data_IF_084791548408
#
_entry.id   IF_084791548408
#
_cell.length_a   1.000
_cell.length_b   1.000
_cell.length_c   1.000
_cell.angle_alpha   90.00
_cell.angle_beta   90.00
_cell.angle_gamma   90.00
#
_symmetry.space_group_name_H-M   'P 1'
#
loop_
_entity.id
_entity.type
_entity.pdbx_description
1 polymer ?
#
# COMPACT_ATOMS: atom_id res chain seq x y z
N UNK A 1 22.08 -12.82 2.19
CA UNK A 1 21.55 -11.03 2.54
C UNK A 1 20.03 -10.85 2.52
N UNK A 2 19.75 -10.80 3.50
CA UNK A 2 18.19 -9.64 3.42
C UNK A 2 18.17 -8.65 2.66
N UNK A 3 17.05 -8.60 1.47
CA UNK A 3 17.15 -7.30 0.81
C UNK A 3 16.88 -6.06 1.27
N UNK A 4 17.45 -4.93 2.02
CA UNK A 4 17.13 -4.09 2.67
C UNK A 4 15.84 -3.16 1.66
N UNK A 5 14.65 -3.49 2.23
CA UNK A 5 13.29 -3.04 2.21
C UNK A 5 13.61 -1.52 1.74
N UNK A 6 12.94 -0.68 0.28
CA UNK A 6 13.28 0.35 -0.25
C UNK A 6 14.99 0.80 -0.84
N UNK A 7 15.79 0.30 -1.29
CA UNK A 7 17.09 0.41 -1.73
C UNK A 7 16.78 0.75 -2.98
N UNK A 8 15.98 0.35 -3.48
CA UNK A 8 15.83 0.18 -5.17
C UNK A 8 14.26 0.79 -5.32
N UNK A 9 13.60 1.34 -6.34
CA UNK A 9 12.19 1.19 -5.97
C UNK A 9 11.13 0.19 -6.10
N UNK A 10 10.27 -0.15 -5.71
CA UNK A 10 9.16 -1.82 -5.51
C UNK A 10 8.71 -1.51 -7.06
N UNK A 11 8.73 -2.71 -7.20
CA UNK A 11 8.44 -3.18 -8.84
C UNK A 11 7.23 -4.19 -8.56
N UNK A 12 5.95 -3.42 -9.22
CA UNK A 12 4.96 -4.72 -9.09
C UNK A 12 3.87 -4.12 -9.78
N UNK A 13 2.58 -4.85 -9.21
CA UNK A 13 1.12 -4.34 -10.03
C UNK A 13 0.25 -4.09 -8.56
N UNK A 14 -0.90 -3.01 -8.99
CA UNK A 14 -2.01 -2.94 -8.18
C UNK A 14 -3.25 -3.18 -8.34
N UNK A 15 -4.46 -3.55 -7.67
CA UNK A 15 -5.90 -4.10 -8.56
C UNK A 15 -6.21 -3.14 -8.78
N UNK A 16 -6.02 -1.45 -8.20
CA UNK A 16 -7.13 -0.41 -8.54
C UNK A 16 -7.70 0.25 -10.24
N UNK A 17 -6.43 0.37 -10.71
CA UNK A 17 -6.21 1.40 -12.36
C UNK A 17 -7.39 0.15 -13.13
N UNK A 18 -7.41 -1.40 -12.76
CA UNK A 18 -8.06 -2.29 -13.67
C UNK A 18 -9.42 -2.42 -13.27
N UNK A 19 -9.49 -2.94 -11.61
CA UNK A 19 -10.33 -3.67 -11.01
C UNK A 19 -11.58 -2.73 -9.78
N UNK A 20 -10.68 -1.80 -9.72
CA UNK A 20 -11.78 -0.71 -8.62
C UNK A 20 -11.62 -1.67 -7.40
N UNK A 21 -13.18 -1.95 -7.04
CA UNK A 21 -13.92 -2.85 -6.12
C UNK A 21 -13.97 -3.93 -6.38
N UNK A 22 -13.97 -4.69 -8.08
CA UNK A 22 -13.99 -5.74 -8.13
C UNK A 22 -13.20 -6.81 -7.85
N UNK A 23 -12.61 -7.01 -7.28
CA UNK A 23 -11.48 -8.07 -6.68
C UNK A 23 -11.92 -8.92 -5.80
N UNK A 24 -11.13 -10.04 -5.86
CA UNK A 24 -11.20 -11.48 -5.06
C UNK A 24 -9.76 -12.13 -5.13
N UNK A 25 -10.16 -12.73 -4.50
CA UNK A 25 -9.07 -14.31 -3.84
C UNK A 25 -8.75 -14.77 -5.58
N UNK A 26 -9.86 -15.00 -6.47
CA UNK A 26 -9.09 -15.71 -7.13
C UNK A 26 -8.91 -14.92 -8.62
N UNK A 27 -8.87 -13.86 -8.56
CA UNK A 27 -8.54 -12.57 -9.50
C UNK A 27 -7.00 -12.29 -8.66
N UNK A 28 -6.40 -12.59 -7.87
CA UNK A 28 -5.35 -12.16 -7.40
C UNK A 28 -4.32 -12.84 -7.50
N UNK A 29 -5.12 -14.36 -7.12
CA UNK A 29 -4.48 -15.36 -7.54
C UNK A 29 -3.98 -15.99 -9.28
N UNK A 30 -5.30 -15.01 -9.94
CA UNK A 30 -4.44 -14.78 -11.44
C UNK A 30 -3.59 -13.92 -12.18
N UNK A 31 -3.51 -13.15 -11.08
CA UNK A 31 -2.48 -11.98 -11.55
C UNK A 31 -1.03 -12.06 -10.79
N UNK A 32 -1.08 -13.21 -9.92
CA UNK A 32 0.28 -13.71 -9.74
C UNK A 32 0.88 -15.03 -10.55
N UNK A 33 0.15 -15.77 -11.07
CA UNK A 33 -0.07 -16.63 -11.84
C UNK A 33 0.76 -15.72 -13.34
N UNK A 34 -0.14 -14.89 -14.11
CA UNK A 34 0.41 -13.87 -14.79
C UNK A 34 1.75 -13.20 -14.89
N UNK A 35 2.18 -13.11 -13.62
CA UNK A 35 4.09 -12.47 -13.39
C UNK A 35 4.83 -13.80 -13.73
N UNK A 36 4.55 -15.06 -13.64
CA UNK A 36 5.41 -16.24 -14.23
C UNK A 36 4.88 -16.34 -15.50
N UNK A 37 4.14 -16.23 -16.02
CA UNK A 37 4.04 -16.99 -17.28
C UNK A 37 4.19 -16.03 -18.35
N UNK A 38 3.85 -14.95 -17.86
CA UNK A 38 4.23 -13.43 -18.89
C UNK A 38 5.98 -13.09 -18.33
N UNK A 39 6.74 -13.57 -17.86
CA UNK A 39 8.13 -13.37 -17.20
C UNK A 39 8.62 -11.96 -16.70
N UNK A 40 6.86 -11.67 -15.80
CA UNK A 40 7.13 -10.31 -14.95
C UNK A 40 8.19 -10.40 -14.28
N UNK A 41 7.88 -11.58 -13.13
CA UNK A 41 9.15 -11.63 -12.02
C UNK A 41 10.44 -11.73 -12.63
N UNK A 42 10.37 -12.61 -13.47
CA UNK A 42 11.83 -12.35 -14.35
C UNK A 42 12.56 -11.06 -14.63
N UNK A 43 11.51 -10.47 -15.01
CA UNK A 43 12.13 -8.80 -15.20
C UNK A 43 11.92 -7.52 -13.87
N UNK A 44 11.98 -8.95 -12.55
CA UNK A 44 12.57 -7.96 -11.24
C UNK A 44 10.65 -7.90 -10.96
N UNK A 45 9.83 -7.67 -11.29
CA UNK A 45 8.32 -7.02 -10.72
C UNK A 45 7.85 -8.21 -9.79
N UNK A 46 8.24 -7.45 -8.30
CA UNK A 46 8.10 -9.11 -7.50
C UNK A 46 6.67 -8.64 -6.34
N UNK A 47 5.98 -7.27 -6.13
CA UNK A 47 4.96 -7.12 -5.57
C UNK A 47 3.60 -7.00 -6.17
N UNK A 48 2.38 -7.71 -5.69
CA UNK A 48 1.07 -8.11 -6.20
C UNK A 48 0.37 -7.09 -4.92
N UNK A 49 -0.16 -5.96 -5.01
CA UNK A 49 -0.99 -5.04 -4.29
C UNK A 49 -2.47 -5.27 -4.50
N UNK A 50 -3.08 -5.45 -3.32
CA UNK A 50 -4.44 -4.99 -3.52
C UNK A 50 -4.91 -4.04 -3.08
N UNK A 51 -5.45 -3.30 -3.72
CA UNK A 51 -6.28 -2.27 -3.07
C UNK A 51 -6.96 -2.16 -2.47
N UNK A 52 -8.07 -0.59 -1.60
CA UNK A 52 -9.46 -0.39 -1.69
C UNK A 52 -10.16 -1.81 -1.70
N UNK A 53 -11.86 -1.62 -0.98
CA UNK A 53 -12.61 -2.76 -1.06
C UNK A 53 -12.22 -4.18 -0.93
N UNK A 54 -11.04 -4.49 -0.45
CA UNK A 54 -10.52 -5.78 0.31
C UNK A 54 -11.66 -6.57 1.42
N UNK A 55 -11.75 -5.08 2.13
CA UNK A 55 -12.34 -5.57 3.38
C UNK A 55 -13.73 -5.56 3.87
N UNK A 56 -14.55 -5.84 5.13
CA UNK A 56 -15.95 -6.00 5.61
C UNK A 56 -15.98 -4.22 5.42
N UNK A 57 -17.15 -3.76 5.94
CA UNK A 57 -17.60 -2.40 5.86
C UNK A 57 -17.37 -1.79 7.51
N UNK A 58 -17.15 -2.80 8.56
CA UNK A 58 -17.24 -2.25 9.75
C UNK A 58 -16.08 -4.01 10.46
N UNK A 59 -15.33 -3.36 11.48
CA UNK A 59 -14.50 -4.48 12.07
C UNK A 59 -15.27 -5.18 13.14
N UNK A 60 -14.67 -6.30 13.91
CA UNK A 60 -15.19 -7.47 14.08
C UNK A 60 -15.48 -6.51 15.66
N UNK A 61 -15.77 -7.44 16.94
CA UNK A 61 -16.43 -7.02 18.45
C UNK A 61 -15.06 -6.95 18.82
N UNK A 62 -13.85 -7.06 18.43
CA UNK A 62 -12.43 -7.01 18.21
C UNK A 62 -11.74 -5.95 18.33
N UNK A 63 -12.31 -5.12 17.50
CA UNK A 63 -11.87 -4.18 16.93
C UNK A 63 -11.18 -4.68 15.11
N UNK A 64 -10.48 -5.74 15.08
CA UNK A 64 -9.80 -6.14 13.55
C UNK A 64 -10.19 -6.10 12.49
N UNK A 65 -10.20 -5.77 11.45
CA UNK A 65 -10.48 -5.23 10.15
C UNK A 65 -10.27 -6.80 9.77
N UNK A 66 -11.58 -6.85 8.72
CA UNK A 66 -12.15 -8.10 8.52
C UNK A 66 -12.29 -8.63 6.86
N UNK A 67 -12.10 -9.46 6.40
CA UNK A 67 -11.60 -9.45 4.58
C UNK A 67 -13.16 -9.76 4.62
N UNK A 68 -14.04 -8.74 3.36
CA UNK A 68 -14.73 -9.60 2.85
C UNK A 68 -14.65 -11.14 2.56
N UNK A 69 -16.46 -11.51 2.82
CA UNK A 69 -16.56 -13.43 3.05
C UNK A 69 -16.53 -13.46 1.36
N UNK A 70 -17.39 -12.93 0.56
CA UNK A 70 -17.82 -13.17 -0.80
C UNK A 70 -16.12 -13.14 -1.33
N UNK A 71 -15.51 -11.61 -1.38
CA UNK A 71 -13.91 -11.61 -1.88
C UNK A 71 -13.17 -12.62 -1.90
N UNK A 72 -13.14 -12.80 -0.04
CA UNK A 72 -11.80 -13.71 0.57
C UNK A 72 -12.17 -14.43 1.81
N UNK A 73 -13.52 -15.53 1.06
CA UNK A 73 -14.29 -16.73 1.78
C UNK A 73 -13.03 -17.15 2.67
N UNK A 74 -11.74 -17.31 2.36
CA UNK A 74 -10.99 -18.43 3.24
C UNK A 74 -9.92 -17.03 3.66
N UNK A 75 -10.49 -15.77 3.93
CA UNK A 75 -9.65 -14.57 4.50
C UNK A 75 -8.13 -14.54 3.39
N UNK A 76 -7.31 -13.77 3.72
CA UNK A 76 -6.44 -13.02 3.47
C UNK A 76 -5.25 -13.69 3.18
N UNK A 77 -4.48 -14.59 4.48
CA UNK A 77 -3.61 -15.17 4.48
C UNK A 77 -3.35 -16.52 3.92
N UNK A 78 -4.63 -17.03 3.21
CA UNK A 78 -3.63 -18.16 2.09
C UNK A 78 -4.06 -17.61 0.59
N UNK A 79 -4.02 -16.08 0.24
CA UNK A 79 -4.06 -15.55 -1.02
C UNK A 79 -2.50 -15.21 -0.72
N UNK A 80 -1.97 -14.90 0.56
CA UNK A 80 -0.64 -14.43 0.74
C UNK A 80 0.22 -15.59 0.33
N UNK A 81 -0.09 -16.40 0.96
CA UNK A 81 0.73 -17.97 0.75
C UNK A 81 1.20 -18.15 -0.72
N UNK A 82 -0.14 -18.11 -1.48
CA UNK A 82 -0.31 -18.35 -2.61
C UNK A 82 0.53 -17.56 -3.44
N UNK A 83 0.58 -15.88 -3.33
CA UNK A 83 1.61 -14.86 -4.16
C UNK A 83 3.15 -15.57 -3.27
N UNK A 84 3.33 -15.97 -2.08
CA UNK A 84 4.64 -16.04 -1.41
C UNK A 84 5.15 -17.64 -2.32
N UNK A 85 4.40 -18.51 -2.88
CA UNK A 85 4.32 -19.73 -3.63
C UNK A 85 5.18 -19.49 -4.87
N UNK A 86 4.85 -18.58 -5.64
CA UNK A 86 4.93 -18.16 -6.65
C UNK A 86 6.56 -17.06 -6.19
N UNK A 87 6.91 -17.03 -5.55
CA UNK A 87 8.19 -16.22 -5.06
C UNK A 87 7.92 -14.88 -4.85
N UNK A 88 6.61 -14.15 -5.40
CA UNK A 88 6.09 -12.84 -5.29
C UNK A 88 5.99 -12.80 -3.40
N UNK A 89 5.75 -10.84 -3.62
CA UNK A 89 5.46 -10.43 -2.42
C UNK A 89 3.93 -9.90 -2.63
N UNK A 90 3.39 -10.16 -1.24
CA UNK A 90 1.86 -9.49 -1.32
C UNK A 90 1.71 -7.91 -0.66
N UNK A 91 0.87 -7.27 -0.70
CA UNK A 91 0.28 -6.51 -0.55
C UNK A 91 -1.26 -5.69 -0.37
N UNK A 92 -0.87 -5.12 0.63
CA UNK A 92 -2.55 -4.73 1.37
C UNK A 92 -2.62 -2.83 1.36
N UNK A 93 -4.18 -3.18 1.14
CA UNK A 93 -4.42 -1.19 1.35
C UNK A 93 -4.79 -0.98 2.81
N UNK A 94 -4.61 0.06 3.33
CA UNK A 94 -5.16 0.57 4.08
C UNK A 94 -5.51 2.38 4.35
N UNK A 95 -5.47 2.71 5.02
CA UNK A 95 -6.24 4.80 5.27
C UNK A 95 -5.37 4.96 6.59
N UNK A 96 -4.77 6.37 7.06
CA UNK A 96 -4.18 7.28 7.84
C UNK A 96 -5.45 7.51 8.68
N UNK A 97 -7.15 7.44 8.11
CA UNK A 97 -7.98 8.02 8.23
C UNK A 97 -9.17 7.13 9.75
N UNK A 98 -10.19 7.31 9.66
CA UNK A 98 -11.14 6.41 10.13
C UNK A 98 -11.91 5.71 8.93
N UNK A 99 -11.80 5.80 7.94
CA UNK A 99 -12.51 5.10 6.66
C UNK A 99 -11.19 5.54 5.65
N UNK A 100 -10.97 4.28 4.59
CA UNK A 100 -10.76 4.47 3.68
C UNK A 100 -11.35 5.06 2.13
N UNK A 101 -10.85 5.64 1.64
CA UNK A 101 -11.27 6.53 0.35
C UNK A 101 -12.97 6.02 -0.25
N UNK A 102 -12.99 4.69 -0.50
CA UNK A 102 -13.48 3.89 -0.38
C UNK A 102 -15.08 3.62 0.69
N UNK A 103 -14.70 4.40 1.82
CA UNK A 103 -15.55 3.98 2.84
C UNK A 103 -15.39 2.33 3.60
N UNK A 104 -14.60 2.03 3.59
CA UNK A 104 -14.20 0.60 4.58
C UNK A 104 -13.46 1.31 5.81
N UNK A 105 -13.37 0.14 7.04
CA UNK A 105 -12.96 0.84 8.18
C UNK A 105 -11.40 1.17 7.74
N UNK A 106 -10.53 2.57 8.27
CA UNK A 106 -9.04 3.03 7.77
C UNK A 106 -8.23 2.22 9.52
N UNK A 107 -7.14 2.72 9.33
CA UNK A 107 -6.55 2.15 10.60
C UNK A 107 -5.86 2.98 12.04
N UNK A 108 -6.81 4.74 11.54
CA UNK A 108 -6.50 5.02 12.52
C UNK A 108 -7.27 4.82 13.80
N UNK A 109 -6.16 5.07 14.72
CA UNK A 109 -6.14 4.41 16.15
C UNK A 109 -5.80 3.07 16.53
N UNK A 110 -6.09 2.62 15.29
CA UNK A 110 -5.57 0.84 15.49
C UNK A 110 -4.44 0.10 14.69
N UNK A 111 -3.37 1.36 14.57
CA UNK A 111 -2.21 1.08 13.99
C UNK A 111 -1.43 -0.08 14.07
N UNK A 112 -1.37 -0.35 15.10
CA UNK A 112 -0.25 -1.70 16.05
C UNK A 112 -1.24 -2.80 16.19
N UNK A 113 -2.47 -2.72 16.15
CA UNK A 113 -3.47 -3.66 15.58
C UNK A 113 -3.44 -4.30 14.13
N UNK A 114 -3.68 -3.51 13.64
CA UNK A 114 -3.69 -3.81 11.83
C UNK A 114 -2.77 -4.15 11.70
N UNK A 115 -0.93 -3.43 11.91
CA UNK A 115 -0.12 -3.85 11.76
C UNK A 115 0.30 -4.94 12.31
N UNK A 116 0.19 -5.91 13.28
CA UNK A 116 0.04 -7.19 13.96
C UNK A 116 -0.55 -7.96 12.84
N UNK A 117 -1.89 -7.73 12.41
CA UNK A 117 -2.89 -8.55 12.04
C UNK A 117 -2.42 -8.86 10.38
N UNK A 118 -1.63 -7.73 9.91
CA UNK A 118 -0.87 -7.60 8.31
C UNK A 118 -0.01 -8.79 8.16
N UNK A 119 1.04 -8.54 9.65
CA UNK A 119 2.18 -9.47 9.82
C UNK A 119 1.61 -10.85 9.95
N UNK A 120 1.11 -11.34 10.65
CA UNK A 120 -0.04 -12.59 10.79
C UNK A 120 -0.47 -12.94 9.21
N UNK A 121 -1.11 -12.51 8.64
CA UNK A 121 -1.12 -12.66 6.74
C UNK A 121 -0.39 -13.01 6.22
N UNK A 122 0.53 -12.46 6.84
CA UNK A 122 1.85 -12.38 5.90
C UNK A 122 2.02 -11.33 4.76
N UNK A 123 1.88 -10.05 4.74
CA UNK A 123 1.83 -8.93 4.10
C UNK A 123 3.16 -8.44 3.95
N UNK A 124 3.38 -8.05 2.66
CA UNK A 124 5.23 -7.86 2.75
C UNK A 124 4.92 -6.18 2.24
N UNK A 125 3.39 -5.49 2.14
CA UNK A 125 3.58 -4.22 1.25
C UNK A 125 2.28 -3.62 1.79
N UNK A 126 2.37 -2.15 2.28
CA UNK A 126 1.52 -1.61 2.89
C UNK A 126 0.83 -0.47 2.24
N UNK A 127 0.32 0.03 1.08
CA UNK A 127 -0.31 1.25 0.76
C UNK A 127 -1.27 1.95 1.77
N UNK A 128 -1.22 2.98 2.18
CA UNK A 128 -1.37 3.86 3.38
C UNK A 128 -2.25 5.35 2.83
N UNK A 129 -3.28 5.22 2.80
CA UNK A 129 -3.88 6.58 2.46
C UNK A 129 -3.87 7.38 3.08
N UNK A 130 -4.86 8.63 2.86
CA UNK A 130 -5.35 9.32 3.73
C UNK A 130 -6.32 10.13 3.79
N UNK A 131 -7.46 9.64 3.09
CA UNK A 131 -8.97 10.20 3.27
C UNK A 131 -9.38 9.90 4.72
N UNK A 132 -10.48 10.76 5.02
CA UNK A 132 -10.92 10.96 6.64
C UNK A 132 -10.38 10.95 7.77
N UNK A 133 -8.73 11.34 7.63
CA UNK A 133 -8.01 11.95 8.56
C UNK A 133 -8.45 12.60 9.94
N UNK A 134 -8.42 12.86 10.58
CA UNK A 134 -8.61 14.09 12.02
C UNK A 134 -7.88 14.73 11.30
N UNK A 135 -8.89 15.83 11.40
CA UNK A 135 -8.33 17.50 10.64
C UNK A 135 -7.27 17.98 11.43
N UNK A 136 -7.35 17.90 12.40
CA UNK A 136 -6.25 18.33 13.67
C UNK A 136 -5.28 17.43 14.19
N UNK A 137 -5.22 16.47 13.15
CA UNK A 137 -3.71 15.81 13.79
C UNK A 137 -2.59 16.15 12.37
N UNK A 138 -1.75 16.54 12.51
CA UNK A 138 -0.90 16.71 11.33
C UNK A 138 -0.19 15.49 10.67
N UNK A 139 -0.20 15.14 9.42
CA UNK A 139 -0.26 13.76 9.00
C UNK A 139 1.20 13.06 9.29
N UNK A 140 2.62 14.05 9.06
CA UNK A 140 3.52 13.28 9.82
C UNK A 140 3.51 12.52 11.19
N UNK A 141 2.65 12.96 11.80
CA UNK A 141 2.53 12.19 13.09
C UNK A 141 1.60 11.05 13.07
N UNK A 142 0.59 10.71 12.05
CA UNK A 142 -0.15 9.88 11.81
C UNK A 142 0.93 8.66 10.72
N UNK A 143 1.50 9.22 9.84
CA UNK A 143 2.78 8.41 9.11
C UNK A 143 3.89 7.46 10.11
N UNK A 144 4.25 8.69 10.94
CA UNK A 144 5.46 7.92 11.88
C UNK A 144 4.73 7.24 13.07
N UNK A 145 3.48 6.86 13.23
CA UNK A 145 2.80 6.23 13.79
C UNK A 145 2.79 5.02 13.33
N UNK A 146 1.72 4.78 12.03
CA UNK A 146 1.84 3.56 11.47
C UNK A 146 3.57 3.01 11.20
N UNK A 147 4.50 3.67 10.72
CA UNK A 147 5.75 3.41 10.31
C UNK A 147 6.08 2.46 11.52
N UNK A 148 6.00 2.94 12.80
CA UNK A 148 6.53 2.94 14.29
C UNK A 148 6.07 1.40 14.33
N UNK A 149 4.32 1.02 14.13
CA UNK A 149 3.91 -0.02 14.02
C UNK A 149 4.16 -1.50 13.45
N UNK A 150 4.51 -0.93 11.88
CA UNK A 150 4.90 -1.79 11.04
C UNK A 150 6.74 -2.30 11.51
N UNK A 151 7.12 -1.39 12.01
CA UNK A 151 8.74 -1.56 12.74
C UNK A 151 8.61 -2.48 13.72
N UNK A 152 7.27 -2.98 14.41
CA UNK A 152 7.48 -3.55 15.88
C UNK A 152 6.19 -4.85 15.21
N UNK A 153 5.34 -4.73 14.67
CA UNK A 153 5.14 -5.87 14.09
C UNK A 153 5.94 -7.88 13.84
N UNK A 154 7.03 -7.94 13.91
CA UNK A 154 7.82 -8.80 13.36
C UNK A 154 8.14 -9.23 12.06
N UNK A 155 7.23 -8.59 11.07
CA UNK A 155 7.68 -8.96 10.08
C UNK A 155 8.07 -7.52 8.83
N UNK A 156 8.93 -7.36 8.24
CA UNK A 156 9.28 -6.38 7.35
C UNK A 156 8.58 -6.29 6.34
N UNK A 157 8.13 -5.04 6.31
CA UNK A 157 6.80 -4.26 5.42
C UNK A 157 7.19 -3.33 5.07
N UNK A 158 7.53 -3.55 3.50
CA UNK A 158 7.29 -2.47 2.01
C UNK A 158 6.23 -1.21 3.24
N UNK A 159 6.55 0.11 2.91
CA UNK A 159 5.59 1.22 3.80
C UNK A 159 5.59 2.46 2.76
N UNK A 160 4.28 2.35 2.13
CA UNK A 160 3.79 3.33 0.74
C UNK A 160 2.91 4.40 1.46
N UNK A 161 3.26 5.58 1.70
CA UNK A 161 2.55 6.83 2.18
C UNK A 161 1.97 7.40 1.15
N UNK A 162 0.95 7.29 1.17
CA UNK A 162 -0.14 7.96 0.03
C UNK A 162 -1.01 9.17 0.48
N UNK A 163 -0.39 10.03 0.52
CA UNK A 163 -1.30 11.73 0.80
C UNK A 163 -1.34 12.71 -0.03
N UNK A 164 -1.14 11.96 -1.19
CA UNK A 164 -1.32 13.25 -2.66
C UNK A 164 -0.44 14.26 -2.68
N UNK A 165 1.07 13.97 -2.06
CA UNK A 165 1.74 15.21 -1.92
C UNK A 165 1.23 16.50 -0.64
N UNK A 166 -0.02 15.66 0.04
CA UNK A 166 0.08 17.41 0.90
C UNK A 166 0.48 17.07 2.55
N UNK A 167 0.59 18.29 2.95
CA UNK A 167 0.54 18.45 4.63
C UNK A 167 2.45 18.80 4.04
N UNK A 168 3.06 19.52 2.95
CA UNK A 168 4.18 19.57 3.01
C UNK A 168 5.14 18.48 2.91
N UNK A 169 4.46 17.35 2.69
CA UNK A 169 5.26 15.97 2.63
C UNK A 169 6.64 15.72 2.46
N UNK A 170 7.89 16.66 1.75
CA UNK A 170 8.96 16.67 1.01
C UNK A 170 9.80 17.01 2.41
N UNK A 171 9.11 18.06 3.63
CA UNK A 171 9.82 18.08 4.37
C UNK A 171 10.40 17.30 5.83
N UNK A 172 9.35 16.08 5.93
CA UNK A 172 9.18 15.12 7.12
C UNK A 172 9.12 13.48 6.56
N UNK A 173 8.75 13.23 5.04
CA UNK A 173 8.78 11.85 4.88
C UNK A 173 9.41 11.04 5.22
N UNK A 174 10.79 11.48 4.81
CA UNK A 174 12.49 10.72 4.88
C UNK A 174 12.10 10.32 5.94
N UNK A 175 12.10 10.75 6.57
CA UNK A 175 12.25 10.73 8.43
C UNK A 175 11.21 10.11 9.23
N UNK A 176 10.05 9.94 8.04
CA UNK A 176 8.32 9.36 8.67
C UNK A 176 8.95 7.48 9.14
N UNK A 177 10.20 7.09 8.25
CA UNK A 177 10.16 5.51 7.73
C UNK A 177 8.94 5.18 6.56
N UNK A 178 8.75 6.19 6.04
CA UNK A 178 7.66 5.58 4.81
C UNK A 178 9.34 5.34 3.47
N UNK A 179 8.72 4.45 2.70
CA UNK A 179 10.16 3.52 1.83
C UNK A 179 9.20 4.45 0.40
N UNK A 180 8.22 4.42 0.32
CA UNK A 180 7.91 5.55 -1.26
C UNK A 180 6.79 6.16 -0.58
N UNK A 181 6.50 6.87 -1.33
CA UNK A 181 5.64 8.69 -0.81
C UNK A 181 4.80 9.02 -1.96
N UNK A 182 3.81 9.49 -2.33
CA UNK A 182 3.09 10.09 -2.89
C UNK A 182 2.84 11.04 -3.02
N UNK A 183 3.59 12.10 -4.44
CA UNK A 183 3.91 13.30 -4.09
C UNK A 183 3.15 13.89 -4.99
N UNK A 184 1.94 13.41 -5.47
CA UNK A 184 1.27 13.95 -6.54
C UNK A 184 -0.32 13.39 -6.42
N UNK A 185 -1.29 14.08 -7.03
CA UNK A 185 -2.46 13.85 -6.99
C UNK A 185 -3.02 12.06 -7.88
N UNK A 186 -4.15 11.48 -7.72
CA UNK A 186 -4.53 10.15 -8.86
C UNK A 186 -3.76 10.42 -10.00
N UNK A 187 -3.01 9.78 -10.99
CA UNK A 187 -3.21 9.54 -11.81
C UNK A 187 -4.60 9.17 -12.96
N UNK A 188 -5.04 9.56 -14.46
CA UNK A 188 -5.71 9.42 -15.06
C UNK A 188 -5.75 8.39 -16.29
N UNK A 189 -5.87 7.72 -17.25
CA UNK A 189 -5.53 7.19 -18.27
C UNK A 189 -5.78 8.01 -19.75
N UNK A 190 -5.11 9.28 -19.36
CA UNK A 190 -4.86 10.17 -20.73
C UNK A 190 -3.48 10.86 -20.72
N UNK A 191 -3.24 11.42 -21.37
CA UNK A 191 -1.70 11.80 -21.99
C UNK A 191 -2.01 13.12 -21.03
N UNK A 192 -3.01 14.23 -20.71
CA UNK A 192 -3.16 15.49 -20.14
C UNK A 192 -2.68 15.01 -18.52
N UNK A 193 -3.05 13.70 -18.07
CA UNK A 193 -2.83 13.63 -16.60
C UNK A 193 -1.50 13.14 -16.76
N UNK A 194 -0.98 12.12 -17.57
CA UNK A 194 0.38 11.73 -17.32
C UNK A 194 1.56 12.97 -17.58
N UNK A 195 1.72 13.65 -18.41
CA UNK A 195 2.05 14.88 -18.59
C UNK A 195 2.14 16.19 -17.57
N UNK A 196 0.93 16.19 -16.96
CA UNK A 196 0.83 17.37 -15.68
C UNK A 196 1.56 16.38 -14.56
N UNK A 197 1.47 15.47 -14.44
CA UNK A 197 2.20 14.56 -13.23
C UNK A 197 3.69 14.63 -13.38
N UNK A 198 4.10 14.34 -14.52
CA UNK A 198 5.28 14.49 -15.00
C UNK A 198 6.18 15.66 -14.77
N UNK A 199 5.42 16.65 -15.73
CA UNK A 199 5.53 18.33 -15.20
C UNK A 199 5.94 18.79 -13.97
N UNK A 200 4.83 18.23 -12.76
CA UNK A 200 5.41 18.98 -11.67
C UNK A 200 6.07 18.29 -10.61
N UNK A 201 6.70 17.22 -11.15
CA UNK A 201 8.20 16.76 -10.28
C UNK A 201 9.10 17.03 -10.77
N UNK A 202 9.16 18.52 -11.71
CA UNK A 202 10.04 19.04 -11.97
C UNK A 202 10.78 19.90 -11.09
N UNK A 203 12.20 19.54 -10.77
CA UNK A 203 12.72 20.01 -9.59
C UNK A 203 12.77 19.56 -8.00
N UNK A 204 11.69 18.54 -7.93
CA UNK A 204 11.78 18.09 -6.98
C UNK A 204 12.39 16.42 -6.50
N UNK A 205 13.10 16.38 -7.98
CA UNK A 205 13.92 14.88 -7.99
C UNK A 205 14.90 14.70 -6.81
N UNK A 206 15.43 15.71 -6.00
CA UNK A 206 16.28 15.42 -4.81
C UNK A 206 15.77 14.68 -3.78
N UNK A 207 14.15 15.22 -3.51
CA UNK A 207 13.11 14.58 -2.60
C UNK A 207 13.19 12.92 -2.93
N UNK A 208 13.54 12.32 -3.42
CA UNK A 208 13.29 10.92 -3.42
C UNK A 208 14.66 10.20 -3.19
N UNK A 209 15.33 8.88 -3.21
CA UNK A 209 16.31 8.33 -3.56
C UNK A 209 16.70 6.83 -2.43
N UNK A 210 17.07 6.36 -2.70
CA UNK A 210 17.09 5.27 -1.36
C UNK A 210 16.51 5.19 -0.07
N UNK A 211 15.89 4.16 0.42
CA UNK A 211 15.12 3.96 1.18
C UNK A 211 13.70 5.03 1.51
N UNK A 212 13.36 5.87 0.27
CA UNK A 212 12.26 7.14 0.18
C UNK A 212 12.18 7.19 -1.34
N UNK A 213 11.68 6.35 -1.80
CA UNK A 213 11.56 6.79 -3.12
C UNK A 213 9.67 7.90 -3.75
N UNK A 214 10.24 8.58 -4.57
CA UNK A 214 9.44 9.80 -4.75
C UNK A 214 8.17 9.13 -5.85
N UNK A 215 6.66 8.92 -5.45
CA UNK A 215 5.99 7.99 -6.37
C UNK A 215 4.99 8.83 -6.99
N UNK A 216 5.03 8.84 -8.26
CA UNK A 216 3.85 9.35 -9.11
C UNK A 216 2.89 8.98 -9.69
N UNK A 217 2.25 7.88 -8.75
CA UNK A 217 1.11 6.78 -8.96
C UNK A 217 1.43 5.82 -9.96
N UNK A 218 0.46 4.81 -9.85
CA UNK A 218 0.51 3.88 -10.40
C UNK A 218 0.52 3.56 -12.32
#
# INVERSE_FOLDING_TARGET
MEKLLGMTPPMGWNSWNTFTWEINEDLIKQAADAFIENGLKDAGYEYVVIDDCWSEKQRNEKGELVPDHWKFPNGIKPVADYVHSKGLKFGIYSCAGTHTCAGHPGSFEHEFQDAETFAEWGVDYLKYDYCYKPVHIPGEILYKRMSTALRNCGRPIMFSACNWGNDDIYKWIRESGAHLFRSTGDIQDNWESIKRLALSQMGNECYGGCFCHNDIDM
#
